data_IF_023732379887
#
_entry.id   IF_023732379887
#
_cell.length_a   1.000
_cell.length_b   1.000
_cell.length_c   1.000
_cell.angle_alpha   90.00
_cell.angle_beta   90.00
_cell.angle_gamma   90.00
#
_symmetry.space_group_name_H-M   'P 1'
#
loop_
_entity.id
_entity.type
_entity.pdbx_description
1 polymer ?
#
# COMPACT_ATOMS: atom_id res chain seq x y z
N UNK A 1 -7.17 -1.62 -5.99
CA UNK A 1 -8.06 -0.79 -5.28
C UNK A 1 -9.37 -1.31 -5.37
N UNK A 2 -10.13 -1.81 -6.38
CA UNK A 2 -11.89 -1.97 -6.19
C UNK A 2 -11.92 -2.69 -5.00
N UNK A 3 -11.29 -3.91 -4.68
CA UNK A 3 -11.90 -5.00 -4.06
C UNK A 3 -11.78 -4.22 -2.58
N UNK A 4 -10.66 -3.35 -2.16
CA UNK A 4 -10.14 -2.91 -1.22
C UNK A 4 -11.55 -1.74 -0.54
N UNK A 5 -11.51 -0.50 -1.39
CA UNK A 5 -12.93 0.52 -1.28
C UNK A 5 -13.73 -0.15 -1.21
N UNK A 6 -14.25 -1.45 -1.60
CA UNK A 6 -16.06 -2.22 -1.98
C UNK A 6 -15.73 -3.11 -0.67
N UNK A 7 -14.98 -3.39 -0.48
CA UNK A 7 -15.09 -4.51 0.80
C UNK A 7 -14.49 -4.55 1.47
N UNK A 8 -13.40 -4.20 1.97
CA UNK A 8 -12.20 -4.10 3.19
C UNK A 8 -12.70 -2.91 4.09
N UNK A 9 -12.85 -1.48 3.26
CA UNK A 9 -12.57 -0.33 3.90
C UNK A 9 -14.26 -0.57 4.69
N UNK A 10 -15.51 -0.74 4.38
CA UNK A 10 -16.84 -0.78 4.53
C UNK A 10 -16.49 -1.80 5.95
N UNK A 11 -16.08 -2.91 5.86
CA UNK A 11 -16.29 -4.19 6.71
C UNK A 11 -14.99 -3.77 7.80
N UNK A 12 -14.44 -2.57 7.52
CA UNK A 12 -13.19 -1.88 8.46
C UNK A 12 -13.92 -1.05 9.53
N UNK A 13 -14.58 -0.03 8.31
CA UNK A 13 -15.69 0.42 9.18
C UNK A 13 -16.38 -0.04 10.70
N UNK A 14 -17.34 -1.27 10.03
CA UNK A 14 -17.84 -1.95 10.90
C UNK A 14 -17.41 -2.46 12.26
N UNK A 15 -15.80 -3.48 12.19
CA UNK A 15 -15.11 -3.44 12.96
C UNK A 15 -15.08 -2.62 14.09
N UNK A 16 -14.45 -1.89 13.47
CA UNK A 16 -14.25 -0.64 14.60
C UNK A 16 -15.85 0.31 15.32
N UNK A 17 -16.71 0.24 14.78
CA UNK A 17 -18.18 0.43 15.43
C UNK A 17 -18.33 -0.54 16.32
N UNK A 18 -17.88 -1.45 15.77
CA UNK A 18 -18.33 -2.82 16.81
C UNK A 18 -16.93 -2.95 17.87
N UNK A 19 -15.81 -2.32 17.87
CA UNK A 19 -15.45 -1.98 18.98
C UNK A 19 -15.67 -1.01 19.70
N UNK A 20 -16.11 0.04 19.56
CA UNK A 20 -16.51 1.50 20.34
C UNK A 20 -18.15 0.79 20.84
N UNK A 21 -18.98 0.03 20.58
CA UNK A 21 -19.90 -0.31 21.09
C UNK A 21 -19.35 -1.51 22.63
N UNK A 22 -18.64 -2.28 22.00
CA UNK A 22 -17.92 -2.85 23.45
C UNK A 22 -17.26 -2.05 24.57
N UNK A 23 -16.59 -1.01 23.66
CA UNK A 23 -15.67 -0.47 24.76
C UNK A 23 -17.14 0.51 25.64
N UNK A 24 -18.10 0.93 24.86
CA UNK A 24 -19.02 2.17 25.46
C UNK A 24 -20.00 1.34 26.95
N UNK A 25 -20.39 -0.03 27.12
CA UNK A 25 -20.63 -0.71 27.48
C UNK A 25 -20.73 -0.91 29.09
N UNK A 26 -18.44 -0.49 28.85
CA UNK A 26 -18.16 -0.56 30.41
C UNK A 26 -18.27 -1.51 31.57
N UNK A 27 -18.60 -2.87 30.98
CA UNK A 27 -18.76 -4.03 31.34
C UNK A 27 -17.57 -5.12 30.75
N UNK A 28 -16.30 -4.92 31.67
CA UNK A 28 -14.88 -5.88 31.36
C UNK A 28 -15.42 -7.40 31.21
N UNK A 29 -16.29 -7.89 30.62
CA UNK A 29 -16.28 -9.50 30.67
C UNK A 29 -15.09 -10.17 29.71
N UNK A 30 -14.86 -10.81 29.98
CA UNK A 30 -13.29 -11.69 29.39
C UNK A 30 -13.73 -11.75 27.93
N UNK A 31 -15.22 -12.42 27.53
CA UNK A 31 -15.18 -12.41 26.05
C UNK A 31 -15.27 -10.44 25.51
N UNK A 32 -15.67 -9.55 25.93
CA UNK A 32 -15.61 -8.27 25.56
C UNK A 32 -14.18 -8.14 25.18
N UNK A 33 -13.61 -8.29 26.25
CA UNK A 33 -12.01 -7.92 26.28
C UNK A 33 -11.13 -8.80 24.85
N UNK A 34 -11.11 -10.10 25.00
CA UNK A 34 -11.00 -11.14 23.88
C UNK A 34 -11.43 -10.47 23.02
N UNK A 35 -12.59 -10.07 22.46
CA UNK A 35 -13.46 -9.50 20.97
C UNK A 35 -12.60 -8.45 20.88
N UNK A 36 -12.51 -7.25 21.34
CA UNK A 36 -11.40 -5.89 21.36
C UNK A 36 -10.58 -6.59 20.67
N UNK A 37 -9.93 -7.18 21.50
CA UNK A 37 -8.25 -7.50 21.15
C UNK A 37 -8.10 -7.85 19.65
N UNK A 38 -9.03 -9.23 19.30
CA UNK A 38 -9.44 -9.51 18.52
C UNK A 38 -9.34 -8.75 17.02
N UNK A 39 -10.58 -7.32 17.25
CA UNK A 39 -10.72 -6.47 15.93
C UNK A 39 -9.44 -5.58 16.02
N UNK A 40 -8.72 -5.11 17.34
CA UNK A 40 -7.44 -4.82 16.97
C UNK A 40 -6.30 -5.34 16.23
N UNK A 41 -6.34 -6.59 16.36
CA UNK A 41 -5.45 -7.47 15.78
C UNK A 41 -5.93 -7.67 14.30
N UNK A 42 -7.15 -7.70 13.87
CA UNK A 42 -7.50 -7.22 12.41
C UNK A 42 -7.52 -6.11 12.06
N UNK A 43 -7.53 -5.17 12.30
CA UNK A 43 -6.56 -3.48 12.12
C UNK A 43 -5.83 -3.48 11.49
N UNK A 44 -4.81 -4.22 12.51
CA UNK A 44 -3.15 -3.89 12.44
C UNK A 44 -2.96 -4.72 11.02
N UNK A 45 -3.65 -5.60 10.56
CA UNK A 45 -3.71 -6.68 9.26
C UNK A 45 -3.92 -5.61 8.12
N UNK A 46 -4.89 -5.38 8.64
CA UNK A 46 -5.74 -4.32 7.15
C UNK A 46 -4.69 -3.17 6.89
N UNK A 47 -4.08 -2.60 7.90
CA UNK A 47 -3.49 -1.68 7.86
C UNK A 47 -1.79 -2.36 7.15
N UNK A 48 -1.18 -3.13 7.41
CA UNK A 48 -0.40 -3.47 6.59
C UNK A 48 -0.51 -4.06 5.23
N UNK A 49 -1.99 -4.69 5.05
CA UNK A 49 -2.40 -5.46 3.74
C UNK A 49 -2.33 -4.01 2.79
N UNK A 50 -2.90 -2.81 3.36
CA UNK A 50 -3.53 -1.66 2.64
C UNK A 50 -1.43 -0.80 1.89
N UNK A 51 -0.74 -0.99 3.17
CA UNK A 51 0.60 -0.14 2.94
C UNK A 51 1.73 -0.83 1.86
N UNK A 52 1.34 -2.21 1.79
CA UNK A 52 1.50 -3.52 0.66
C UNK A 52 1.20 -3.12 -0.93
N UNK A 53 -0.39 -2.69 -0.26
CA UNK A 53 -0.75 -2.19 -1.46
C UNK A 53 -0.62 -1.20 -2.36
N UNK A 54 -0.09 0.10 -1.71
CA UNK A 54 0.24 1.42 -2.06
C UNK A 54 1.85 0.89 -2.35
N UNK A 55 2.51 0.62 -1.78
CA UNK A 55 3.77 0.18 -2.41
C UNK A 55 3.70 -0.16 -3.79
N UNK A 56 3.33 -1.41 -4.00
CA UNK A 56 3.30 -2.47 -5.34
C UNK A 56 2.40 -1.37 -6.12
N UNK A 57 1.63 -0.34 -5.90
CA UNK A 57 1.18 0.32 -6.78
C UNK A 57 2.11 1.32 -7.07
N UNK A 58 3.03 2.35 -6.39
CA UNK A 58 3.65 3.09 -7.02
C UNK A 58 5.07 2.07 -7.49
N UNK A 59 5.19 0.79 -6.83
CA UNK A 59 6.80 0.21 -7.94
C UNK A 59 5.85 0.02 -9.21
N UNK A 60 4.65 -0.05 -9.55
CA UNK A 60 4.48 -0.42 -10.80
C UNK A 60 4.36 0.66 -11.91
N UNK A 61 4.14 1.84 -11.46
CA UNK A 61 4.28 3.34 -12.23
C UNK A 61 5.67 3.73 -11.94
N UNK A 62 6.41 3.14 -11.00
CA UNK A 62 8.04 3.66 -11.34
C UNK A 62 8.25 2.84 -12.44
N UNK A 63 8.25 1.48 -12.23
CA UNK A 63 9.11 0.75 -13.50
C UNK A 63 8.36 0.94 -15.04
N UNK A 64 7.18 1.34 -15.10
CA UNK A 64 7.35 2.40 -16.62
C UNK A 64 7.97 3.27 -16.88
N UNK A 65 7.96 4.15 -15.83
CA UNK A 65 8.61 5.39 -15.98
C UNK A 65 10.33 4.98 -16.36
N UNK A 66 11.04 3.90 -15.41
CA UNK A 66 12.41 3.63 -15.75
C UNK A 66 12.47 2.76 -17.13
N UNK A 67 11.70 2.26 -17.56
CA UNK A 67 11.55 1.59 -19.09
C UNK A 67 11.45 2.68 -20.00
N UNK A 68 10.38 3.98 -19.75
CA UNK A 68 10.69 5.05 -20.61
C UNK A 68 12.13 5.64 -20.95
N UNK A 69 12.49 5.88 -19.32
CA UNK A 69 13.78 6.93 -19.30
C UNK A 69 14.75 5.82 -20.06
N UNK A 70 15.10 4.53 -20.16
CA UNK A 70 16.06 3.44 -20.94
C UNK A 70 16.25 3.31 -22.30
N UNK A 71 15.00 3.92 -22.71
CA UNK A 71 14.59 3.40 -23.80
C UNK A 71 14.77 4.95 -24.11
N UNK A 72 14.39 6.37 -23.61
CA UNK A 72 14.91 7.91 -24.20
C UNK A 72 16.46 7.77 -24.29
N UNK A 73 17.24 7.19 -23.30
CA UNK A 73 18.45 7.12 -23.48
C UNK A 73 19.02 6.29 -23.92
N UNK A 74 19.04 5.39 -24.72
CA UNK A 74 19.04 4.52 -25.88
C UNK A 74 19.08 5.29 -26.96
N UNK A 75 17.70 6.08 -27.26
CA UNK A 75 17.77 6.72 -28.15
C UNK A 75 18.46 7.74 -28.49
N UNK A 76 18.96 8.65 -27.37
CA UNK A 76 20.01 9.87 -27.34
C UNK A 76 21.22 9.63 -27.59
N UNK A 77 21.66 8.06 -27.20
CA UNK A 77 22.98 7.16 -27.58
C UNK A 77 23.01 7.21 -28.79
N UNK A 78 22.11 6.35 -29.84
CA UNK A 78 22.31 6.36 -31.05
C UNK A 78 22.38 7.42 -31.87
N UNK A 79 21.21 8.64 -31.38
CA UNK A 79 21.22 9.77 -32.04
C UNK A 79 22.51 10.47 -31.96
N UNK A 80 23.58 10.42 -30.53
CA UNK A 80 25.16 10.73 -30.70
C UNK A 80 25.00 11.87 -29.87
N UNK A 81 23.53 12.23 -29.27
CA UNK A 81 23.32 13.59 -27.99
C UNK A 81 23.34 12.97 -26.40
N UNK A 82 24.16 11.57 -26.34
CA UNK A 82 24.70 11.75 -25.61
C UNK A 82 25.91 11.80 -25.19
N UNK A 83 26.76 12.80 -24.34
CA UNK A 83 27.71 13.38 -24.34
C UNK A 83 29.06 12.51 -23.57
N UNK A 84 28.34 11.24 -24.33
CA UNK A 84 29.80 10.03 -23.91
C UNK A 84 30.58 9.70 -25.18
N UNK A 85 31.51 10.73 -25.06
CA UNK A 85 32.64 10.79 -25.88
C UNK A 85 33.29 9.84 -25.01
N UNK A 86 33.70 8.50 -25.93
CA UNK A 86 35.02 7.73 -25.56
C UNK A 86 36.34 8.96 -25.15
N UNK A 87 36.78 8.90 -23.75
CA UNK A 87 38.12 9.54 -23.84
C UNK A 87 38.99 9.08 -24.87
N UNK A 88 39.51 10.29 -25.72
CA UNK A 88 40.51 9.29 -26.67
C UNK A 88 42.03 9.17 -26.05
N UNK A 89 42.49 8.19 -25.94
CA UNK A 89 44.15 8.36 -26.08
C UNK A 89 44.72 8.07 -27.16
#
# INVERSE_FOLDING_TARGET
MRKFMDYYLPTSLKLLQTYAELDSQGVEGENITESKHRIEQTMDTLVHAFETQLDQLFAADAMDISADIDVMQNMLRADGLTGDTPFKQ
#
